data_IF_439506466814
#
_entry.id   IF_439506466814
#
_cell.length_a   1.000
_cell.length_b   1.000
_cell.length_c   1.000
_cell.angle_alpha   90.00
_cell.angle_beta   90.00
_cell.angle_gamma   90.00
#
_symmetry.space_group_name_H-M   'P 1'
#
loop_
_entity.id
_entity.type
_entity.pdbx_description
1 polymer ?
#
# COMPACT_ATOMS: atom_id res chain seq x y z
N UNK A 1 7.88 -16.63 11.64
CA UNK A 1 6.95 -17.53 12.21
C UNK A 1 6.54 -17.42 13.43
N UNK A 2 7.13 -16.27 14.12
CA UNK A 2 6.71 -16.35 15.92
C UNK A 2 5.60 -15.27 15.54
N UNK A 3 5.28 -14.24 14.78
CA UNK A 3 4.01 -13.46 14.84
C UNK A 3 3.19 -14.17 14.52
N UNK A 4 2.89 -15.15 13.58
CA UNK A 4 1.24 -15.82 13.61
C UNK A 4 1.07 -16.12 14.98
N UNK A 5 2.12 -16.93 15.39
CA UNK A 5 1.58 -17.61 17.16
C UNK A 5 1.63 -16.38 18.04
N UNK A 6 1.99 -15.56 18.26
CA UNK A 6 1.65 -14.47 19.06
C UNK A 6 0.37 -14.06 18.65
N UNK A 7 -0.33 -13.60 17.78
CA UNK A 7 -1.29 -13.48 17.32
C UNK A 7 -2.59 -14.75 17.48
N UNK A 8 -1.91 -16.07 17.18
CA UNK A 8 -2.97 -17.16 17.38
C UNK A 8 -2.73 -17.44 19.22
N UNK A 9 -1.80 -16.67 20.19
CA UNK A 9 -2.38 -16.92 21.51
C UNK A 9 -3.42 -15.77 22.10
N UNK A 10 -3.21 -14.38 21.37
CA UNK A 10 -3.67 -13.34 21.87
C UNK A 10 -5.33 -13.50 21.52
N UNK A 11 -5.59 -14.60 20.41
CA UNK A 11 -6.57 -14.87 20.05
C UNK A 11 -7.33 -15.56 20.66
N UNK A 12 -6.67 -16.81 21.32
CA UNK A 12 -6.96 -17.74 22.00
C UNK A 12 -7.46 -17.30 23.63
N UNK A 13 -6.61 -16.39 24.38
CA UNK A 13 -6.81 -15.56 25.16
C UNK A 13 -8.11 -14.86 25.75
N UNK A 14 -8.44 -14.24 24.09
CA UNK A 14 -10.08 -12.85 24.21
C UNK A 14 -10.86 -13.93 24.02
N UNK A 15 -10.87 -14.93 23.53
CA UNK A 15 -12.11 -16.26 23.16
C UNK A 15 -12.38 -17.13 24.84
N UNK A 16 -11.23 -16.83 25.21
CA UNK A 16 -11.35 -17.58 27.18
C UNK A 16 -11.95 -16.57 27.80
N UNK A 17 -11.46 -14.99 27.64
CA UNK A 17 -12.25 -14.02 28.35
C UNK A 17 -13.44 -14.08 28.09
N UNK A 18 -14.43 -14.04 26.70
CA UNK A 18 -15.33 -14.09 26.15
C UNK A 18 -15.74 -14.78 25.07
N UNK A 19 -16.44 -16.17 25.15
CA UNK A 19 -16.56 -16.91 24.40
C UNK A 19 -18.00 -16.51 23.36
N UNK A 20 -18.56 -15.66 23.76
CA UNK A 20 -19.71 -15.01 22.77
C UNK A 20 -19.10 -14.16 21.50
N UNK A 21 -17.60 -14.30 21.48
CA UNK A 21 -16.74 -13.86 20.48
C UNK A 21 -17.36 -14.92 19.05
N UNK A 22 -16.96 -15.78 19.36
CA UNK A 22 -17.11 -17.08 18.92
C UNK A 22 -18.60 -17.31 17.90
N UNK A 23 -19.89 -16.42 18.66
CA UNK A 23 -20.86 -16.32 17.48
C UNK A 23 -21.05 -15.09 16.75
N UNK A 24 -20.08 -14.57 16.95
CA UNK A 24 -20.22 -13.27 15.70
C UNK A 24 -19.76 -14.15 14.37
N UNK A 25 -20.70 -13.47 13.10
CA UNK A 25 -20.46 -14.07 11.42
C UNK A 25 -18.68 -13.91 11.17
N UNK A 26 -18.31 -13.12 11.58
CA UNK A 26 -16.95 -12.76 11.17
C UNK A 26 -15.89 -13.77 11.23
N UNK A 27 -16.42 -14.66 12.76
CA UNK A 27 -15.38 -15.71 12.78
C UNK A 27 -16.09 -17.54 12.13
N UNK A 28 -17.20 -17.22 11.85
CA UNK A 28 -17.73 -18.49 10.85
C UNK A 28 -16.98 -19.55 10.74
N UNK A 29 -16.25 -18.91 9.72
CA UNK A 29 -14.67 -19.91 9.11
C UNK A 29 -14.14 -20.85 10.32
N UNK A 30 -13.86 -20.13 11.42
CA UNK A 30 -12.83 -20.49 12.54
C UNK A 30 -14.12 -21.28 13.46
N UNK A 31 -15.43 -20.92 13.69
CA UNK A 31 -16.27 -21.90 14.38
C UNK A 31 -15.86 -23.50 13.77
N UNK A 32 -15.95 -23.24 12.28
CA UNK A 32 -16.31 -24.84 11.03
C UNK A 32 -14.98 -25.31 11.20
N UNK A 33 -13.56 -24.71 11.38
CA UNK A 33 -12.79 -25.26 11.87
C UNK A 33 -12.21 -26.58 13.41
N UNK A 34 -13.03 -25.09 14.01
CA UNK A 34 -13.09 -26.02 15.65
C UNK A 34 -14.25 -27.21 15.69
N UNK A 35 -15.43 -27.54 15.14
CA UNK A 35 -16.18 -28.13 14.94
C UNK A 35 -15.50 -29.19 14.11
N UNK A 36 -14.89 -28.74 12.68
CA UNK A 36 -14.42 -30.25 11.90
C UNK A 36 -13.06 -31.07 13.12
N UNK A 37 -12.72 -30.27 14.09
CA UNK A 37 -11.81 -31.07 14.85
C UNK A 37 -12.62 -31.63 16.22
N UNK A 38 -14.09 -31.73 16.17
CA UNK A 38 -15.12 -32.32 17.15
C UNK A 38 -14.69 -31.42 18.22
N UNK A 39 -14.64 -30.17 18.45
CA UNK A 39 -14.18 -28.96 19.38
C UNK A 39 -15.97 -28.98 19.91
N UNK A 40 -16.70 -28.75 20.73
CA UNK A 40 -17.75 -28.25 20.91
C UNK A 40 -18.06 -26.44 21.74
N UNK A 41 -18.77 -26.01 20.78
CA UNK A 41 -18.71 -24.39 21.80
C UNK A 41 -19.73 -24.25 22.01
N UNK A 42 -19.69 -23.51 22.81
CA UNK A 42 -20.34 -23.22 24.61
C UNK A 42 -21.79 -22.63 23.65
N UNK A 43 -22.85 -22.59 23.96
CA UNK A 43 -24.10 -21.12 23.10
C UNK A 43 -24.38 -20.17 24.00
N UNK A 44 -24.54 -19.01 22.97
CA UNK A 44 -24.62 -17.81 23.34
C UNK A 44 -25.33 -17.15 24.34
N UNK A 45 -24.87 -16.99 25.58
CA UNK A 45 -25.72 -16.24 26.69
C UNK A 45 -26.08 -15.48 26.17
N UNK A 46 -27.83 -15.72 26.69
CA UNK A 46 -29.10 -14.46 27.06
C UNK A 46 -28.58 -13.26 27.43
N UNK A 47 -28.59 -12.19 27.74
CA UNK A 47 -28.83 -11.06 28.08
C UNK A 47 -30.29 -11.04 28.65
N UNK A 48 -30.54 -11.29 30.03
CA UNK A 48 -31.63 -10.59 30.68
C UNK A 48 -30.83 -9.33 31.55
N UNK A 49 -31.40 -8.22 31.12
CA UNK A 49 -31.31 -7.21 32.15
C UNK A 49 -32.05 -6.91 33.36
N UNK A 50 -30.93 -6.76 34.44
CA UNK A 50 -31.90 -5.75 35.67
C UNK A 50 -31.04 -5.80 36.60
N UNK A 51 -31.22 -4.36 37.16
CA UNK A 51 -30.46 -4.20 38.63
C UNK A 51 -30.40 -5.38 39.62
N UNK A 52 -29.10 -4.85 40.47
CA UNK A 52 -29.04 -3.99 42.14
C UNK A 52 -27.65 -4.35 42.76
N UNK A 53 -27.69 -2.88 43.18
CA UNK A 53 -26.36 -2.80 44.23
C UNK A 53 -26.38 -4.10 45.12
N UNK A 54 -25.34 -4.47 45.98
CA UNK A 54 -25.48 -4.23 47.70
C UNK A 54 -24.03 -3.74 48.05
N UNK A 55 -24.23 -2.53 49.53
CA UNK A 55 -23.43 -2.02 49.99
C UNK A 55 -23.05 -3.69 50.87
N UNK A 56 -21.29 -2.91 50.72
CA UNK A 56 -20.66 -3.89 51.70
C UNK A 56 -19.40 -3.81 51.98
N UNK A 57 -18.69 -2.93 52.94
CA UNK A 57 -17.46 -2.50 53.58
C UNK A 57 -16.52 -3.73 53.66
N UNK A 58 -15.62 -3.63 52.91
CA UNK A 58 -14.20 -4.34 53.26
C UNK A 58 -12.98 -2.91 52.72
N UNK A 59 -12.28 -2.35 53.88
CA UNK A 59 -11.83 -1.53 53.75
C UNK A 59 -10.13 -1.75 52.59
N UNK A 60 -9.92 -0.69 51.60
CA UNK A 60 -9.13 -0.49 50.59
C UNK A 60 -8.30 -0.50 51.41
N UNK A 61 -6.97 -0.72 50.61
CA UNK A 61 -5.26 -0.24 50.81
C UNK A 61 -5.27 0.04 49.60
N UNK A 62 -4.71 1.40 49.45
CA UNK A 62 -4.82 2.14 47.94
C UNK A 62 -3.32 1.69 47.23
N UNK A 63 -3.51 1.07 45.98
CA UNK A 63 -2.37 1.02 45.44
C UNK A 63 -2.18 2.56 44.95
N UNK A 64 -0.72 3.39 44.47
CA UNK A 64 -0.68 4.19 44.50
C UNK A 64 -1.12 3.91 42.85
N UNK A 65 -1.07 5.59 42.70
CA UNK A 65 -1.32 5.47 40.86
C UNK A 65 -0.25 5.07 40.12
N UNK A 66 -0.16 3.77 39.82
CA UNK A 66 1.04 3.72 38.56
C UNK A 66 0.02 4.63 37.44
N UNK A 67 0.78 5.46 36.50
CA UNK A 67 0.40 6.08 35.50
C UNK A 67 0.43 4.88 34.17
N UNK A 68 -1.03 4.48 34.23
CA UNK A 68 -1.11 3.57 33.11
C UNK A 68 -1.83 4.98 31.40
N UNK A 69 -0.73 5.13 31.20
CA UNK A 69 -0.27 5.75 29.73
C UNK A 69 -1.55 4.74 28.79
N UNK A 70 -2.26 5.10 28.82
CA UNK A 70 -3.94 4.59 27.77
C UNK A 70 -2.95 4.66 26.48
N UNK A 71 -2.24 3.38 25.80
CA UNK A 71 -2.16 3.00 24.50
C UNK A 71 -3.44 3.52 23.90
N UNK A 72 -3.07 4.31 23.03
CA UNK A 72 -4.06 4.92 21.87
C UNK A 72 -5.07 3.62 21.63
N UNK A 73 -6.08 3.81 21.45
CA UNK A 73 -7.08 2.55 20.69
C UNK A 73 -6.34 2.43 19.56
N UNK A 74 -6.24 0.93 19.70
CA UNK A 74 -5.78 0.32 18.04
C UNK A 74 -6.64 0.42 17.01
N UNK A 75 -6.33 1.34 15.99
CA UNK A 75 -7.10 2.02 14.94
C UNK A 75 -7.68 0.55 13.72
N UNK A 76 -8.96 0.36 13.97
CA UNK A 76 -9.70 -0.46 13.11
C UNK A 76 -9.34 -0.17 11.76
N UNK A 77 -9.47 -1.79 10.87
CA UNK A 77 -9.38 -1.76 9.69
C UNK A 77 -10.37 -0.81 8.51
N UNK A 78 -11.35 -0.07 9.33
CA UNK A 78 -12.34 0.29 8.84
C UNK A 78 -11.65 2.20 9.17
N UNK A 79 -10.90 2.73 9.46
CA UNK A 79 -10.14 3.72 9.51
C UNK A 79 -9.08 4.22 8.35
N UNK A 80 -9.05 3.10 7.64
CA UNK A 80 -7.88 3.32 6.86
C UNK A 80 -8.91 4.04 5.74
N UNK A 81 -8.73 5.42 5.13
CA UNK A 81 -9.12 5.97 3.86
C UNK A 81 -8.26 5.28 2.62
N UNK A 82 -9.55 4.69 2.16
CA UNK A 82 -9.11 4.02 0.50
C UNK A 82 -9.63 4.97 -0.41
N UNK A 83 -10.00 5.82 -0.29
CA UNK A 83 -10.46 7.12 -1.45
C UNK A 83 -9.37 6.93 -2.66
N UNK A 84 -9.91 6.37 -3.64
CA UNK A 84 -9.20 7.19 -5.02
C UNK A 84 -8.22 5.60 -5.52
N UNK A 85 -8.06 4.55 -4.16
CA UNK A 85 -7.68 3.26 -4.46
C UNK A 85 -8.30 2.53 -5.69
N UNK A 86 -7.89 2.06 -6.76
CA UNK A 86 -8.36 1.18 -8.18
C UNK A 86 -8.10 -0.03 -7.55
N UNK A 87 -8.69 -0.75 -8.15
CA UNK A 87 -8.29 -2.15 -8.14
C UNK A 87 -7.17 -2.52 -9.41
N UNK A 88 -6.18 -3.44 -9.41
CA UNK A 88 -5.05 -3.81 -10.19
C UNK A 88 -5.27 -4.36 -11.34
N UNK A 89 -4.64 -3.70 -12.53
CA UNK A 89 -5.09 -3.96 -14.02
C UNK A 89 -4.21 -5.25 -14.31
N UNK A 90 -4.26 -6.36 -13.46
CA UNK A 90 -3.90 -7.99 -13.55
C UNK A 90 -4.23 -8.39 -15.03
N UNK A 91 -5.18 -7.57 -16.12
CA UNK A 91 -5.62 -8.48 -17.29
C UNK A 91 -5.11 -7.40 -18.41
N UNK A 92 -4.28 -6.24 -18.30
CA UNK A 92 -3.29 -5.47 -19.13
C UNK A 92 -2.05 -6.25 -20.03
N UNK A 93 -2.26 -6.27 -21.14
CA UNK A 93 -0.65 -6.88 -21.97
C UNK A 93 0.67 -5.88 -21.61
N UNK A 94 1.77 -6.95 -21.18
CA UNK A 94 2.64 -5.71 -20.76
C UNK A 94 3.03 -4.98 -22.43
N UNK A 95 3.30 -3.41 -21.74
CA UNK A 95 4.05 -2.75 -22.75
C UNK A 95 5.61 -3.26 -23.31
N UNK A 96 5.99 -2.59 -24.14
CA UNK A 96 7.25 -2.88 -24.85
C UNK A 96 8.52 -2.29 -23.94
N UNK A 97 9.21 -2.93 -23.59
CA UNK A 97 10.49 -2.59 -22.99
C UNK A 97 11.87 -1.99 -23.49
N UNK A 98 11.46 -2.37 -24.73
CA UNK A 98 12.73 -2.48 -25.29
C UNK A 98 13.95 -3.36 -25.07
N UNK A 99 14.75 -3.51 -26.14
CA UNK A 99 15.64 -4.86 -25.89
C UNK A 99 16.82 -4.55 -24.68
N UNK A 100 17.22 -5.24 -23.55
CA UNK A 100 17.56 -4.78 -22.32
C UNK A 100 19.27 -4.64 -22.71
N UNK A 101 19.88 -5.48 -24.28
CA UNK A 101 21.02 -5.39 -24.24
C UNK A 101 21.20 -4.57 -25.89
N UNK A 102 20.36 -3.72 -26.00
CA UNK A 102 20.82 -2.98 -27.12
C UNK A 102 21.54 -1.93 -26.72
N UNK A 103 22.50 -1.84 -27.18
CA UNK A 103 23.51 -0.29 -27.23
C UNK A 103 22.70 1.03 -28.49
N UNK A 104 22.45 2.04 -27.91
CA UNK A 104 21.84 2.99 -28.66
C UNK A 104 22.99 3.01 -29.40
N UNK A 105 22.87 3.33 -30.69
CA UNK A 105 23.47 4.15 -31.93
C UNK A 105 23.42 5.70 -31.61
N UNK A 106 24.07 6.62 -31.99
CA UNK A 106 24.33 7.92 -32.28
C UNK A 106 22.47 8.36 -32.91
N UNK A 107 22.43 7.78 -33.82
CA UNK A 107 20.82 8.02 -34.66
C UNK A 107 19.93 7.16 -33.95
N UNK A 108 19.91 6.07 -32.96
CA UNK A 108 18.60 5.73 -32.59
C UNK A 108 18.44 6.58 -31.15
N UNK A 109 19.68 7.23 -30.77
CA UNK A 109 19.57 8.44 -29.29
C UNK A 109 18.89 9.75 -30.17
N UNK A 110 19.12 10.16 -31.22
CA UNK A 110 18.67 10.94 -31.40
C UNK A 110 17.02 11.17 -31.69
N UNK A 111 16.69 10.34 -32.20
CA UNK A 111 15.65 9.47 -32.96
C UNK A 111 15.06 9.44 -31.47
N UNK A 112 15.12 8.80 -30.76
CA UNK A 112 15.05 8.63 -29.18
C UNK A 112 14.41 10.09 -28.31
N UNK A 113 15.46 10.69 -28.79
CA UNK A 113 15.07 11.95 -28.24
C UNK A 113 13.98 12.95 -28.94
N UNK A 114 14.05 12.78 -30.26
CA UNK A 114 13.03 13.29 -31.18
C UNK A 114 11.44 12.86 -30.58
N UNK A 115 11.54 11.40 -30.21
CA UNK A 115 10.15 10.57 -29.86
C UNK A 115 9.97 10.87 -28.28
N UNK A 116 10.51 11.02 -27.41
CA UNK A 116 10.75 12.17 -26.40
C UNK A 116 10.19 13.18 -26.63
N UNK A 117 10.52 14.19 -27.18
CA UNK A 117 9.83 15.38 -27.03
C UNK A 117 8.73 15.36 -27.81
N UNK A 118 8.24 14.76 -28.90
CA UNK A 118 7.07 14.44 -29.18
C UNK A 118 5.97 13.73 -28.25
N UNK A 119 6.32 12.89 -27.58
CA UNK A 119 5.77 12.51 -26.24
C UNK A 119 5.76 13.85 -25.28
N UNK A 120 6.49 14.78 -24.75
CA UNK A 120 6.58 15.43 -24.03
C UNK A 120 5.18 16.82 -24.68
N UNK A 121 5.40 16.86 -25.76
CA UNK A 121 4.14 17.65 -26.16
C UNK A 121 2.85 17.11 -26.30
N UNK A 122 2.62 15.99 -26.60
CA UNK A 122 1.23 15.76 -26.58
C UNK A 122 1.12 15.16 -25.08
N UNK A 123 2.05 15.27 -24.06
CA UNK A 123 1.47 15.22 -22.32
C UNK A 123 1.06 16.33 -22.14
N UNK A 124 1.38 17.50 -22.35
CA UNK A 124 1.36 18.89 -22.08
C UNK A 124 0.28 19.38 -23.01
N UNK A 125 -0.14 18.58 -23.78
CA UNK A 125 -1.75 18.93 -24.43
C UNK A 125 -3.15 17.89 -23.87
N UNK A 126 -2.37 17.07 -23.03
CA UNK A 126 -3.18 16.07 -22.63
C UNK A 126 -3.22 15.14 -23.47
N UNK A 127 -2.88 14.71 -24.48
CA UNK A 127 -2.98 13.35 -25.51
C UNK A 127 -1.87 12.08 -24.89
N UNK A 128 -2.56 11.82 -23.97
CA UNK A 128 -2.08 10.32 -23.29
C UNK A 128 -1.75 9.47 -23.69
N UNK A 129 -2.73 8.76 -25.62
CA UNK A 129 -2.15 7.68 -25.96
C UNK A 129 -1.26 7.84 -26.78
N UNK A 130 -1.46 9.15 -27.31
CA UNK A 130 -0.32 9.56 -28.24
C UNK A 130 1.36 9.37 -26.94
N UNK A 131 1.45 10.54 -25.99
CA UNK A 131 2.40 10.33 -25.01
C UNK A 131 2.87 9.16 -24.72
N UNK A 132 2.11 7.97 -24.31
CA UNK A 132 2.55 6.97 -24.03
C UNK A 132 3.04 5.80 -25.61
N UNK A 133 2.43 5.87 -26.78
CA UNK A 133 2.68 5.80 -27.87
C UNK A 133 4.41 6.16 -28.49
N UNK A 134 4.57 7.60 -27.69
CA UNK A 134 5.77 8.27 -28.09
C UNK A 134 7.24 7.60 -27.17
N UNK A 135 6.80 7.59 -26.06
CA UNK A 135 7.92 7.11 -24.99
C UNK A 135 8.02 5.51 -25.32
N UNK A 136 7.11 4.79 -26.23
CA UNK A 136 6.78 3.82 -25.88
C UNK A 136 8.09 3.73 -27.08
N UNK A 137 7.82 4.40 -28.08
CA UNK A 137 9.10 4.62 -29.82
C UNK A 137 10.33 4.71 -29.00
N UNK A 138 10.44 5.88 -28.18
CA UNK A 138 11.67 6.31 -27.30
C UNK A 138 12.14 5.46 -26.79
N UNK A 139 11.75 4.50 -25.85
CA UNK A 139 12.47 3.50 -25.47
C UNK A 139 12.65 1.79 -26.10
N UNK A 140 12.00 1.87 -27.24
CA UNK A 140 12.73 0.69 -28.23
C UNK A 140 13.72 1.23 -28.68
N UNK A 141 14.03 2.51 -29.04
CA UNK A 141 15.37 3.07 -29.66
C UNK A 141 16.17 3.18 -28.83
N UNK A 142 16.03 3.71 -27.43
CA UNK A 142 17.25 3.75 -26.66
C UNK A 142 16.28 3.46 -24.86
N UNK A 143 16.77 1.80 -24.85
CA UNK A 143 16.32 1.31 -23.68
C UNK A 143 16.87 1.02 -22.19
N UNK A 144 17.84 2.34 -22.48
CA UNK A 144 18.73 2.40 -21.65
C UNK A 144 18.76 3.46 -20.63
N UNK A 145 17.84 4.28 -21.57
CA UNK A 145 17.96 5.46 -20.99
C UNK A 145 16.45 5.73 -19.72
N UNK A 146 16.54 5.39 -18.43
CA UNK A 146 16.35 5.74 -17.29
C UNK A 146 14.74 6.49 -17.21
N UNK A 147 15.50 7.64 -17.61
CA UNK A 147 14.39 8.67 -17.66
C UNK A 147 13.33 8.67 -18.64
N UNK A 148 13.29 7.58 -20.01
CA UNK A 148 12.05 7.82 -20.56
C UNK A 148 11.18 6.30 -19.91
N UNK A 149 11.36 5.32 -18.90
CA UNK A 149 10.65 4.78 -18.66
C UNK A 149 10.07 5.33 -17.44
N UNK A 150 10.54 6.47 -16.37
CA UNK A 150 10.21 7.49 -15.60
C UNK A 150 9.13 8.18 -16.20
N UNK A 151 9.14 8.64 -17.41
CA UNK A 151 8.33 9.68 -18.02
C UNK A 151 7.32 8.81 -18.32
N UNK A 152 7.32 7.62 -18.72
CA UNK A 152 6.23 6.65 -19.13
C UNK A 152 5.64 6.38 -18.34
N UNK A 153 5.71 5.67 -16.87
CA UNK A 153 5.27 5.70 -15.69
C UNK A 153 4.42 7.09 -15.15
N UNK A 154 4.66 7.98 -15.54
CA UNK A 154 4.09 9.21 -15.11
C UNK A 154 2.75 9.22 -16.15
N UNK A 155 3.05 9.48 -17.29
CA UNK A 155 1.37 8.89 -18.71
C UNK A 155 0.87 7.71 -18.15
N UNK A 156 1.38 6.68 -17.59
CA UNK A 156 0.30 5.61 -17.45
C UNK A 156 -0.20 6.02 -15.98
N UNK A 157 0.48 6.61 -15.21
CA UNK A 157 -0.42 7.11 -13.56
C UNK A 157 -1.75 7.62 -14.19
N UNK A 158 -1.72 8.81 -15.10
CA UNK A 158 -2.70 9.61 -15.63
C UNK A 158 -3.85 8.82 -16.37
N UNK A 159 -3.24 7.47 -16.86
CA UNK A 159 -4.40 6.88 -17.89
C UNK A 159 -4.74 5.78 -16.81
N UNK A 160 -4.40 5.75 -15.34
CA UNK A 160 -4.30 4.66 -14.03
C UNK A 160 -4.64 3.40 -14.38
N UNK A 161 -3.47 3.27 -14.68
CA UNK A 161 -2.23 1.76 -15.25
C UNK A 161 -1.33 1.92 -14.37
N UNK A 162 -1.79 1.40 -13.04
CA UNK A 162 -0.87 1.56 -11.92
C UNK A 162 0.37 0.76 -11.77
N UNK A 163 -0.33 -0.70 -12.42
CA UNK A 163 0.80 -1.94 -12.56
C UNK A 163 2.13 -1.70 -13.84
N UNK A 164 1.17 -1.37 -14.64
CA UNK A 164 2.34 -0.88 -16.01
C UNK A 164 3.35 -0.02 -15.51
N UNK A 165 2.75 1.17 -14.91
CA UNK A 165 3.73 2.19 -14.02
C UNK A 165 5.09 1.78 -13.10
N UNK A 166 3.92 0.78 -12.53
CA UNK A 166 5.51 0.02 -11.62
C UNK A 166 6.50 -0.88 -12.02
N UNK A 167 6.20 -1.56 -13.40
CA UNK A 167 6.88 -2.08 -13.98
C UNK A 167 8.07 -1.04 -14.85
N UNK A 168 7.92 -0.18 -15.22
CA UNK A 168 8.56 1.24 -15.81
C UNK A 168 9.26 1.40 -14.61
N UNK A 169 8.60 1.97 -13.92
CA UNK A 169 9.77 2.68 -12.67
C UNK A 169 10.69 1.33 -12.00
N UNK A 170 10.13 0.32 -11.91
CA UNK A 170 11.30 -1.26 -12.05
C UNK A 170 12.49 -0.43 -12.75
N UNK A 171 12.06 -0.65 -14.19
CA UNK A 171 13.25 -0.75 -14.84
C UNK A 171 14.04 1.00 -14.70
N UNK A 172 13.87 1.98 -14.90
CA UNK A 172 14.10 3.17 -14.38
C UNK A 172 14.78 3.07 -13.69
N UNK A 173 14.54 2.69 -12.12
CA UNK A 173 15.34 2.08 -11.12
C UNK A 173 16.61 1.52 -11.29
N UNK A 174 16.36 0.62 -11.72
CA UNK A 174 17.29 -0.52 -12.08
C UNK A 174 18.76 -0.35 -13.03
N UNK A 175 18.16 0.81 -13.89
CA UNK A 175 19.54 1.26 -15.27
C UNK A 175 19.78 2.54 -14.54
N UNK A 176 18.92 3.28 -13.21
CA UNK A 176 19.51 4.15 -12.64
C UNK A 176 18.76 4.02 -11.02
N UNK A 177 19.56 3.49 -9.83
CA UNK A 177 19.71 3.34 -8.25
C UNK A 177 19.00 5.19 -7.97
N UNK A 178 19.45 5.98 -8.78
CA UNK A 178 19.26 7.05 -7.95
C UNK A 178 18.11 8.02 -8.50
N UNK A 179 17.12 7.33 -9.02
CA UNK A 179 16.30 7.70 -10.05
C UNK A 179 15.23 8.28 -9.05
N UNK A 180 15.13 9.17 -8.93
CA UNK A 180 14.04 10.51 -7.81
C UNK A 180 13.02 9.74 -8.61
N UNK A 181 12.32 10.48 -9.82
CA UNK A 181 11.54 10.28 -10.50
C UNK A 181 10.74 8.88 -10.39
N UNK A 182 11.83 7.84 -10.93
CA UNK A 182 11.51 6.44 -10.41
C UNK A 182 11.03 6.36 -9.17
N UNK A 183 11.64 6.71 -8.39
CA UNK A 183 10.88 6.73 -6.67
C UNK A 183 9.53 6.86 -6.60
N UNK A 184 9.37 8.42 -7.18
CA UNK A 184 8.39 9.08 -6.96
C UNK A 184 7.29 8.27 -7.71
N UNK A 185 7.38 8.07 -9.06
CA UNK A 185 5.89 7.37 -9.66
C UNK A 185 5.63 6.31 -9.21
N UNK A 186 6.84 5.37 -8.88
CA UNK A 186 5.92 3.86 -7.91
C UNK A 186 5.78 4.44 -7.09
N UNK A 187 6.13 5.54 -5.91
CA UNK A 187 5.13 5.38 -4.67
C UNK A 187 4.21 5.61 -5.20
N UNK A 188 3.67 6.77 -6.17
CA UNK A 188 2.60 7.25 -6.21
C UNK A 188 1.28 5.80 -6.78
N UNK A 189 1.94 5.23 -7.91
CA UNK A 189 1.30 3.87 -8.18
C UNK A 189 0.88 2.94 -7.24
N UNK A 190 1.96 2.93 -6.29
CA UNK A 190 1.12 2.13 -4.87
C UNK A 190 0.36 3.09 -4.07
N UNK A 191 0.72 4.16 -4.12
CA UNK A 191 -0.78 4.49 -3.54
C UNK A 191 -2.13 4.26 -4.04
N UNK A 192 -2.19 4.12 -5.57
CA UNK A 192 -3.06 3.75 -6.00
C UNK A 192 -3.96 2.70 -5.82
N UNK A 193 -2.68 1.76 -5.52
CA UNK A 193 -3.08 0.08 -5.29
C UNK A 193 -3.13 0.03 -3.61
N UNK A 194 -3.59 0.88 -2.93
CA UNK A 194 -3.65 1.11 -1.61
C UNK A 194 -2.41 0.00 -0.61
N UNK A 195 -1.43 0.44 -1.47
CA UNK A 195 0.18 0.25 -1.15
C UNK A 195 0.55 1.15 -0.23
N UNK A 196 0.11 1.52 1.59
CA UNK A 196 0.52 2.45 2.13
C UNK A 196 2.20 2.71 2.44
N UNK A 197 2.99 1.22 2.86
CA UNK A 197 3.98 1.77 3.86
C UNK A 197 5.00 1.64 2.24
N UNK A 198 4.10 0.81 1.10
CA UNK A 198 5.17 1.08 -0.11
C UNK A 198 5.29 2.47 -0.42
N UNK A 199 4.30 3.00 -0.92
CA UNK A 199 4.24 4.42 -1.65
C UNK A 199 4.78 5.17 -0.63
N UNK A 200 4.75 4.88 0.72
CA UNK A 200 5.39 6.00 1.60
C UNK A 200 6.85 5.98 1.60
N UNK A 201 7.27 4.79 2.12
CA UNK A 201 9.32 3.85 1.68
C UNK A 201 9.29 4.56 0.09
N UNK A 202 9.03 4.68 -0.80
CA UNK A 202 9.35 5.27 -2.02
C UNK A 202 8.80 6.85 -2.55
N UNK A 203 7.90 7.32 -1.69
CA UNK A 203 7.87 8.93 -1.56
C UNK A 203 9.04 9.70 -1.10
N UNK A 204 9.42 9.31 0.39
CA UNK A 204 10.30 9.36 0.99
C UNK A 204 11.70 9.50 0.41
N UNK A 205 12.07 8.11 -0.15
CA UNK A 205 13.01 8.02 -1.07
C UNK A 205 13.62 8.77 -2.59
N UNK A 206 12.17 9.50 -2.82
CA UNK A 206 12.35 10.51 -3.61
C UNK A 206 13.15 11.54 -3.12
N UNK A 207 12.04 11.92 -2.10
CA UNK A 207 12.22 13.07 -1.54
C UNK A 207 13.71 13.46 -1.21
N UNK A 208 14.01 12.49 -0.78
CA UNK A 208 15.85 12.18 0.12
C UNK A 208 16.27 12.16 -0.97
N UNK A 209 16.55 11.85 -2.37
CA UNK A 209 16.98 11.92 -3.50
C UNK A 209 17.06 13.57 -4.31
N UNK A 210 15.94 14.00 -4.60
CA UNK A 210 15.76 15.23 -5.33
C UNK A 210 14.50 15.33 -4.84
N UNK A 211 14.76 16.91 -3.89
CA UNK A 211 13.15 17.18 -3.17
C UNK A 211 12.20 17.62 -4.02
N UNK A 212 11.03 17.48 -4.34
CA UNK A 212 9.85 17.92 -5.10
C UNK A 212 8.63 18.25 -4.23
N UNK A 213 7.95 19.24 -4.26
CA UNK A 213 6.34 19.42 -3.78
C UNK A 213 5.56 18.69 -3.74
N UNK A 214 5.61 18.23 -5.04
CA UNK A 214 4.48 17.01 -5.66
C UNK A 214 4.61 15.95 -4.56
N UNK A 215 6.06 15.38 -4.67
CA UNK A 215 6.31 14.04 -3.93
C UNK A 215 6.27 14.16 -2.53
N UNK A 216 6.44 15.39 -1.93
CA UNK A 216 6.49 15.94 -0.65
C UNK A 216 4.69 16.22 -0.40
N UNK A 217 3.77 16.85 -0.86
CA UNK A 217 2.42 16.43 -0.70
C UNK A 217 2.18 14.80 -0.88
N UNK A 218 2.25 14.40 -1.63
CA UNK A 218 2.04 12.96 -1.57
C UNK A 218 2.47 11.81 -0.93
N UNK A 219 3.37 12.33 -0.11
CA UNK A 219 4.17 11.71 1.23
C UNK A 219 3.25 11.87 1.95
N UNK A 220 3.00 13.29 2.29
CA UNK A 220 2.06 13.70 3.44
C UNK A 220 0.41 12.84 3.21
N UNK A 221 0.30 12.81 2.14
CA UNK A 221 -1.23 12.38 1.35
C UNK A 221 -1.21 10.52 2.33
N UNK A 222 0.04 9.75 1.95
CA UNK A 222 -0.17 8.74 2.64
C UNK A 222 0.10 8.51 4.26
N UNK A 223 1.10 9.33 4.97
CA UNK A 223 1.26 9.63 5.95
C UNK A 223 -0.20 8.69 6.89
N UNK A 224 -0.99 8.63 7.25
CA UNK A 224 -1.84 8.56 7.91
C UNK A 224 -2.22 7.10 7.76
N UNK A 225 -2.50 6.65 6.70
CA UNK A 225 -2.74 5.32 6.11
C UNK A 225 -1.72 4.18 6.88
N UNK A 226 -0.20 4.56 6.27
CA UNK A 226 0.68 4.15 6.98
C UNK A 226 0.98 4.03 8.18
N UNK A 227 0.84 5.14 9.25
CA UNK A 227 0.69 4.76 11.16
C UNK A 227 -0.89 4.19 11.23
N UNK A 228 -1.89 4.19 10.66
CA UNK A 228 -2.57 2.95 10.45
C UNK A 228 -2.33 1.76 10.29
N UNK A 229 -2.30 1.35 8.96
CA UNK A 229 -1.26 0.73 8.45
C UNK A 229 -0.58 -0.31 9.30
N UNK A 230 0.37 0.10 10.24
CA UNK A 230 1.35 -0.41 10.70
C UNK A 230 0.66 -0.29 12.20
N UNK A 231 -0.25 0.19 12.72
CA UNK A 231 -0.85 0.17 14.02
C UNK A 231 -1.37 -1.28 13.68
N UNK A 232 -2.23 -1.57 12.67
CA UNK A 232 -3.25 -2.46 12.42
C UNK A 232 -2.59 -4.11 13.08
N UNK A 233 -1.09 -3.96 12.86
CA UNK A 233 -0.15 -5.37 12.86
C UNK A 233 0.67 -5.71 14.05
N UNK A 234 0.15 -4.55 15.09
CA UNK A 234 0.61 -4.71 16.25
C UNK A 234 -0.72 -5.51 17.57
#
# INVERSE_FOLDING_TARGET
MDQHLQLLRQFVNLVRSNTDILHDPKFGFFREFMEEFGAKIPPKKKDTGSHAQPEGQAKEREPEPMDVEEEPPIPYPSDIDNTGVIEADDNSDPLPMGDPNKEASDDDIEKANEARDKAMAAFSEGNMDDALKYFTEAIELNPGLAILHAKRANVLLKLKRPMAAIADCNKAISINADSAQGYKFRGRAYRLLGKWVEAHADLATACKLDYDDVANEWLKEVEPNVSLSLSTIF
#
